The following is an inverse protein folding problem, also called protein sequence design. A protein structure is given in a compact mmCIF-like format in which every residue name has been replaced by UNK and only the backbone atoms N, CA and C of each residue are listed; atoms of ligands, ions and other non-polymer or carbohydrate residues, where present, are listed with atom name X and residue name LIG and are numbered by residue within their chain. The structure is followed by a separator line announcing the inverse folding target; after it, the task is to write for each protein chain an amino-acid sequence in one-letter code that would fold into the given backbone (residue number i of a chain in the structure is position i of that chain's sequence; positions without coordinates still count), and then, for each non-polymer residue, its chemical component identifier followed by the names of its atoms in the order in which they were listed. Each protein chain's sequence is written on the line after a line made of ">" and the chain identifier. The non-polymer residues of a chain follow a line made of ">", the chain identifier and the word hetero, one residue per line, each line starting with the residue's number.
data_IF_963366272846
#
_entry.id   IF_963366272846
#
_cell.length_a   1.000
_cell.length_b   1.000
_cell.length_c   1.000
_cell.angle_alpha   90.00
_cell.angle_beta   90.00
_cell.angle_gamma   90.00
#
_symmetry.space_group_name_H-M   'P 1'
#
loop_
_entity.id
_entity.type
_entity.pdbx_description
1 polymer ?
#
# COMPACT_ATOMS: atom_id res chain seq x y z
N UNK A 1 -9.48 6.84 10.60
CA UNK A 1 -9.33 6.53 9.44
C UNK A 1 -10.43 5.81 8.15
N UNK A 2 -10.85 7.03 7.20
CA UNK A 2 -11.94 6.52 6.81
C UNK A 2 -11.37 5.88 5.76
N UNK A 3 -11.94 4.32 5.22
CA UNK A 3 -12.32 3.34 3.39
C UNK A 3 -13.19 4.03 3.27
N UNK A 4 -12.42 4.71 1.66
CA UNK A 4 -13.72 4.93 0.69
C UNK A 4 -14.25 4.05 0.36
N UNK A 5 -15.86 3.72 0.34
CA UNK A 5 -16.05 2.60 0.07
C UNK A 5 -16.36 1.80 -1.23
N UNK A 6 -15.37 2.19 -2.91
CA UNK A 6 -15.68 1.87 -3.80
C UNK A 6 -14.53 3.06 -4.87
N UNK A 7 -13.47 1.77 -4.40
CA UNK A 7 -12.40 2.72 -5.50
C UNK A 7 -13.31 2.69 -7.30
N UNK A 8 -14.07 2.21 -7.31
CA UNK A 8 -14.51 2.42 -8.80
C UNK A 8 -16.06 2.48 -8.75
N UNK A 9 -16.50 3.46 -9.12
CA UNK A 9 -17.89 3.90 -9.80
C UNK A 9 -18.28 4.68 -11.01
N UNK A 10 -18.84 3.58 -11.62
CA UNK A 10 -19.24 4.39 -13.05
C UNK A 10 -19.93 5.56 -13.01
N UNK A 11 -19.94 6.82 -13.21
CA UNK A 11 -18.41 7.08 -14.08
C UNK A 11 -17.64 7.61 -13.25
N UNK A 12 -17.24 7.73 -12.32
CA UNK A 12 -16.69 8.54 -11.24
C UNK A 12 -14.99 7.20 -10.80
N UNK A 13 -13.87 7.00 -11.24
CA UNK A 13 -12.62 6.53 -10.54
C UNK A 13 -11.65 7.18 -9.37
N UNK A 14 -11.80 6.95 -8.35
CA UNK A 14 -10.81 7.08 -7.62
C UNK A 14 -9.55 6.41 -7.72
N UNK A 15 -8.35 7.13 -7.27
CA UNK A 15 -6.95 6.81 -7.14
C UNK A 15 -5.92 7.64 -6.09
N UNK A 16 -5.03 7.21 -5.90
CA UNK A 16 -4.40 7.67 -5.11
C UNK A 16 -4.56 8.13 -3.58
N UNK A 17 -4.05 9.27 -3.04
CA UNK A 17 -4.81 8.86 -1.41
C UNK A 17 -6.92 9.59 -1.62
N UNK A 18 -7.00 9.97 -2.63
CA UNK A 18 -8.33 10.09 -3.06
C UNK A 18 -9.45 8.40 -2.85
N UNK A 19 -8.34 7.45 -3.33
CA UNK A 19 -9.10 6.24 -3.14
C UNK A 19 -8.53 5.49 -1.85
N UNK A 20 -7.86 5.91 -0.92
CA UNK A 20 -7.21 5.10 0.39
C UNK A 20 -5.93 6.23 1.19
N UNK A 21 -5.75 6.39 2.22
CA UNK A 21 -5.01 7.51 2.33
C UNK A 21 -3.67 6.50 3.66
N UNK A 22 -3.04 5.73 3.65
CA UNK A 22 -2.12 5.51 4.48
C UNK A 22 -1.24 6.36 5.44
N UNK A 23 -0.40 5.66 6.69
CA UNK A 23 -0.17 6.58 7.29
C UNK A 23 0.91 6.74 6.48
N UNK A 24 2.19 8.26 7.16
CA UNK A 24 3.05 8.19 6.82
C UNK A 24 4.00 7.92 6.77
N UNK A 25 4.42 6.96 8.04
CA UNK A 25 5.28 5.48 8.36
C UNK A 25 5.90 4.60 7.23
N UNK A 26 5.05 4.46 6.13
CA UNK A 26 5.35 3.60 5.27
C UNK A 26 6.53 4.21 4.12
N UNK A 27 5.98 5.54 4.46
CA UNK A 27 6.60 6.30 2.75
C UNK A 27 6.09 6.18 1.21
N UNK A 28 5.01 5.73 1.32
CA UNK A 28 4.61 5.16 0.08
C UNK A 28 3.30 5.55 -0.37
N UNK A 29 3.09 6.80 -0.13
CA UNK A 29 1.65 7.24 -0.91
C UNK A 29 2.01 7.89 -2.45
N UNK A 30 3.46 8.09 -3.06
CA UNK A 30 3.89 8.58 -3.66
C UNK A 30 4.02 7.66 -4.73
N UNK A 31 4.38 6.00 -4.32
CA UNK A 31 4.74 4.87 -5.18
C UNK A 31 3.03 4.27 -4.64
N UNK A 32 2.12 4.39 -4.30
CA UNK A 32 0.97 4.37 -4.22
C UNK A 32 0.54 4.93 -5.48
N UNK A 33 0.20 5.98 -5.88
CA UNK A 33 -0.32 6.15 -6.41
C UNK A 33 -0.05 6.49 -8.14
N UNK A 34 1.22 6.19 -8.43
CA UNK A 34 1.78 5.79 -9.22
C UNK A 34 1.69 4.65 -9.45
N UNK A 35 1.62 3.24 -8.48
CA UNK A 35 0.85 1.92 -8.81
C UNK A 35 -0.52 1.62 -9.62
N UNK A 36 -1.40 2.86 -8.89
CA UNK A 36 -2.65 2.75 -9.64
C UNK A 36 -3.01 3.31 -10.54
N UNK A 37 -2.05 4.38 -11.22
CA UNK A 37 -1.92 4.72 -12.30
C UNK A 37 -1.58 3.81 -13.49
N UNK A 38 -0.94 2.41 -13.24
CA UNK A 38 0.22 1.96 -13.99
C UNK A 38 -0.96 0.53 -14.28
N UNK A 39 -1.55 0.01 -12.68
CA UNK A 39 -3.01 -1.19 -12.55
C UNK A 39 -3.98 -0.19 -13.51
N UNK A 40 -4.48 0.90 -13.67
CA UNK A 40 -5.32 1.51 -14.39
C UNK A 40 -5.50 1.39 -16.33
N UNK A 41 -3.80 1.82 -16.65
CA UNK A 41 -3.35 1.78 -17.60
C UNK A 41 -3.32 0.29 -18.20
N UNK A 42 -3.08 -0.55 -17.62
CA UNK A 42 -3.11 -1.80 -17.46
C UNK A 42 -4.27 -2.34 -18.23
N UNK A 43 -5.09 -2.61 -17.02
CA UNK A 43 -6.53 -2.82 -16.72
C UNK A 43 -7.30 -2.44 -18.08
N UNK A 44 -7.21 -1.24 -18.46
CA UNK A 44 -7.83 -0.47 -19.64
C UNK A 44 -7.57 -1.33 -20.73
N UNK A 45 -6.20 -1.76 -20.97
CA UNK A 45 -5.33 -1.89 -22.77
C UNK A 45 -5.66 -3.52 -22.80
N UNK A 46 -5.85 -4.52 -21.61
CA UNK A 46 -6.51 -6.00 -21.40
C UNK A 46 -7.42 -5.85 -21.08
N UNK A 47 -8.19 -5.57 -20.33
CA UNK A 47 -10.00 -5.47 -20.63
C UNK A 47 -10.96 -5.45 -21.59
N UNK A 48 -11.99 -6.26 -21.77
CA UNK A 48 -12.67 -6.51 -22.86
C UNK A 48 -13.61 -5.44 -22.97
N UNK A 49 -13.76 -4.61 -22.17
CA UNK A 49 -14.69 -3.30 -22.10
C UNK A 49 -14.20 -2.26 -20.95
N UNK A 50 -14.45 -0.79 -21.12
CA UNK A 50 -13.99 0.00 -20.21
C UNK A 50 -14.40 -0.06 -18.48
N UNK A 51 -15.89 -0.91 -18.42
CA UNK A 51 -16.77 -1.49 -17.22
C UNK A 51 -15.80 -2.08 -16.56
N UNK A 52 -15.65 -3.29 -17.05
CA UNK A 52 -14.82 -4.94 -16.78
C UNK A 52 -13.78 -4.02 -16.37
N UNK A 53 -12.83 -3.62 -16.93
CA UNK A 53 -11.57 -3.18 -16.85
C UNK A 53 -11.34 -2.14 -15.20
N UNK A 54 -12.45 -0.67 -15.00
CA UNK A 54 -12.74 -0.39 -13.43
C UNK A 54 -13.37 -1.29 -12.61
N UNK A 55 -13.99 -2.72 -12.56
CA UNK A 55 -14.25 -2.71 -11.76
C UNK A 55 -12.85 -4.38 -11.64
N UNK A 56 -12.19 -4.45 -12.14
CA UNK A 56 -10.52 -5.26 -11.72
C UNK A 56 -9.52 -4.40 -11.54
N UNK A 57 -9.95 -2.83 -11.82
CA UNK A 57 -8.89 -2.55 -10.70
C UNK A 57 -9.13 -1.71 -9.24
N UNK A 58 -10.62 -1.72 -9.39
CA UNK A 58 -11.02 -1.51 -8.13
C UNK A 58 -10.90 -2.43 -6.98
N UNK A 59 -10.83 -3.67 -7.45
CA UNK A 59 -10.45 -5.14 -6.79
C UNK A 59 -9.62 -5.06 -6.15
N UNK A 60 -8.46 -4.90 -7.27
CA UNK A 60 -6.65 -4.95 -7.00
C UNK A 60 -6.20 -3.90 -6.16
N UNK A 61 -6.81 -2.70 -6.56
CA UNK A 61 -6.46 -1.61 -5.39
C UNK A 61 -6.96 -1.80 -4.55
N UNK A 62 -7.86 -1.94 -4.12
CA UNK A 62 -8.71 -1.87 -2.56
C UNK A 62 -7.72 -2.83 -1.88
N UNK A 63 -7.54 -4.26 -2.05
CA UNK A 63 -7.03 -5.13 -2.14
C UNK A 63 -5.56 -4.99 -1.59
N UNK A 64 -4.68 -4.15 -2.26
CA UNK A 64 -3.21 -3.48 -2.16
C UNK A 64 -3.70 -2.39 -0.89
N UNK A 65 -4.35 -1.53 -0.91
CA UNK A 65 -4.65 -0.26 -0.38
C UNK A 65 -4.87 -1.02 1.09
N UNK A 66 -5.71 -2.14 1.38
CA UNK A 66 -6.12 -2.45 2.53
C UNK A 66 -4.33 -2.89 3.63
N UNK A 67 -3.55 -3.95 2.78
CA UNK A 67 -2.48 -4.17 2.99
C UNK A 67 -1.44 -2.85 3.64
N UNK A 68 -1.42 -2.21 2.62
CA UNK A 68 -0.86 -0.92 3.26
C UNK A 68 -1.41 -0.33 4.40
N UNK A 69 -2.59 0.10 4.46
CA UNK A 69 -3.09 0.33 5.67
C UNK A 69 -2.77 -0.62 6.87
N UNK A 70 -2.76 -1.69 6.71
CA UNK A 70 -2.69 -2.32 7.91
C UNK A 70 -0.84 -2.45 8.51
N UNK A 71 -0.25 -2.56 7.19
CA UNK A 71 1.57 -2.02 7.45
C UNK A 71 1.48 -0.37 8.32
N UNK A 72 0.60 0.26 7.74
CA UNK A 72 1.03 1.58 8.29
C UNK A 72 0.31 1.87 9.83
N UNK A 73 -0.70 0.90 9.96
CA UNK A 73 -1.24 1.11 11.46
C UNK A 73 -0.17 0.05 12.32
N UNK A 74 0.45 -0.93 12.28
CA UNK A 74 1.73 -1.68 12.77
C UNK A 74 3.41 -0.94 12.96
N UNK A 75 3.45 -0.08 11.81
CA UNK A 75 4.54 0.64 12.11
C UNK A 75 4.39 1.91 13.03
N UNK A 76 3.42 2.41 12.97
CA UNK A 76 3.07 3.33 13.75
C UNK A 76 2.71 2.99 15.03
N UNK A 77 1.98 1.81 15.34
CA UNK A 77 1.86 1.37 16.49
C UNK A 77 3.59 1.00 17.44
N UNK A 78 4.00 0.47 16.72
CA UNK A 78 5.35 0.06 16.96
C UNK A 78 6.44 1.44 17.04
N UNK A 79 6.59 2.49 16.25
CA UNK A 79 7.53 4.03 16.24
C UNK A 79 6.81 4.67 17.01
N UNK A 80 5.33 4.48 17.26
CA UNK A 80 4.86 5.94 18.40
C UNK A 80 4.17 5.56 19.96
N UNK A 81 3.38 4.42 19.46
CA UNK A 81 3.03 4.01 20.65
C UNK A 81 3.54 2.93 21.52
N UNK A 82 4.40 2.20 20.93
CA UNK A 82 4.78 1.18 22.08
C UNK A 82 6.61 0.96 21.51
N UNK A 83 7.00 2.48 21.72
CA UNK A 83 8.32 2.69 21.79
C UNK A 83 8.73 2.57 22.43
N UNK A 84 10.20 1.48 22.09
CA UNK A 84 11.03 0.56 22.92
C UNK A 84 11.73 1.73 23.78
N UNK A 85 12.48 1.77 25.11
CA UNK A 85 13.56 2.57 25.63
C UNK A 85 14.90 2.26 24.58
N UNK A 86 15.27 3.43 23.44
CA UNK A 86 16.09 3.72 23.05
C UNK A 86 17.48 3.84 23.77
N UNK A 87 18.04 4.42 24.81
CA UNK A 87 18.75 4.53 25.13
C UNK A 87 19.04 2.75 26.09
N UNK A 88 18.55 2.56 26.48
CA UNK A 88 18.64 1.20 26.69
C UNK A 88 19.40 0.34 25.68
N UNK A 89 18.89 0.19 24.50
CA UNK A 89 19.17 -0.48 23.70
C UNK A 89 20.39 -0.59 22.98
N UNK A 90 21.30 -1.48 22.70
CA UNK A 90 22.67 -1.53 21.93
C UNK A 90 22.29 -1.97 20.56
N UNK A 91 23.23 -1.69 19.66
CA UNK A 91 22.83 -1.81 18.09
C UNK A 91 22.38 -2.71 17.87
N UNK A 92 22.33 -4.34 17.97
CA UNK A 92 22.02 -5.72 17.57
C UNK A 92 20.37 -5.64 18.23
N UNK A 93 19.85 -5.15 19.76
CA UNK A 93 18.67 -4.85 20.23
C UNK A 93 17.85 -4.10 19.00
N UNK A 94 18.23 -3.26 18.30
CA UNK A 94 17.48 -2.04 17.31
C UNK A 94 17.71 -3.06 16.18
N UNK A 95 18.30 -3.58 15.67
CA UNK A 95 18.52 -4.35 14.82
C UNK A 95 17.12 -5.44 14.20
N UNK A 96 17.35 -6.01 15.99
CA UNK A 96 16.16 -7.01 15.59
C UNK A 96 14.60 -6.25 16.29
N UNK A 97 15.15 -5.53 16.56
CA UNK A 97 13.32 -4.64 16.88
C UNK A 97 12.94 -4.15 15.73
N UNK A 98 13.85 -3.31 14.71
CA UNK A 98 13.66 -2.92 13.39
C UNK A 98 12.71 -4.13 12.31
N UNK A 99 13.93 -5.41 12.18
CA UNK A 99 13.27 -6.48 11.67
C UNK A 99 12.28 -7.01 11.74
N UNK A 100 11.82 -6.63 12.85
CA UNK A 100 10.35 -7.95 13.55
C UNK A 100 9.24 -6.12 13.27
N UNK A 101 9.47 -4.83 13.06
CA UNK A 101 8.62 -4.08 12.73
C UNK A 101 8.52 -4.18 11.57
N UNK A 102 9.49 -4.44 10.40
CA UNK A 102 9.51 -4.76 8.79
C UNK A 102 9.54 -5.97 8.41
N UNK A 103 8.85 -7.05 9.25
CA UNK A 103 8.26 -8.83 9.29
C UNK A 103 7.59 -8.60 8.27
N UNK A 104 7.41 -9.36 6.80
CA UNK A 104 6.50 -9.82 5.97
C UNK A 104 6.15 -8.27 5.45
N UNK A 105 6.88 -7.54 5.23
CA UNK A 105 6.83 -5.89 4.31
C UNK A 105 8.15 -6.27 3.75
N UNK A 106 8.95 -7.09 3.42
CA UNK A 106 10.52 -7.38 2.62
C UNK A 106 10.03 -6.48 1.31
N UNK A 107 9.51 -6.59 0.47
CA UNK A 107 9.35 -6.25 -1.22
C UNK A 107 7.93 -5.73 -1.08
N UNK A 108 7.73 -5.03 -0.04
CA UNK A 108 6.54 -4.28 -0.18
C UNK A 108 6.16 -2.61 -1.52
N UNK A 109 7.63 -2.06 -1.64
CA UNK A 109 7.90 -0.78 -2.84
C UNK A 109 8.40 -1.63 -4.31
N UNK A 110 8.56 -3.22 -4.17
CA UNK A 110 9.28 -3.03 -5.24
C UNK A 110 8.28 -4.92 -5.90
N UNK A 111 7.91 -5.72 -5.10
CA UNK A 111 6.96 -6.93 -4.80
C UNK A 111 5.63 -6.59 -4.65
N UNK A 112 5.04 -5.83 -5.62
CA UNK A 112 3.03 -5.51 -5.41
C UNK A 112 3.12 -7.05 -6.34
N UNK A 113 2.08 -7.89 -6.28
CA UNK A 113 1.33 -8.78 -6.97
C UNK A 113 0.51 -8.15 -7.98
N UNK A 114 1.21 -8.05 -9.56
CA UNK A 114 0.60 -8.16 -10.55
C UNK A 114 1.24 -6.56 -10.93
N UNK A 115 2.66 -6.08 -10.64
CA UNK A 115 3.25 -5.44 -10.84
C UNK A 115 4.42 -5.98 -11.76
N UNK A 116 4.18 -6.39 -12.92
CA UNK A 116 5.33 -7.00 -13.89
C UNK A 116 6.02 -5.74 -14.15
N UNK A 117 7.01 -5.51 -13.87
CA UNK A 117 8.30 -4.96 -14.39
C UNK A 117 9.07 -5.89 -14.65
N UNK A 118 9.27 -6.57 -15.87
CA UNK A 118 9.90 -6.86 -16.60
C UNK A 118 11.04 -5.83 -16.92
N UNK A 119 12.01 -6.60 -16.13
CA UNK A 119 13.44 -5.20 -16.62
C UNK A 119 13.97 -5.61 -17.56
#
# INVERSE_FOLDING_TARGET
>A
MSRSPRAARAPLLLAGDAAGVSRPHTASGAVKALQDALCLERVLREGPTPAAALERYADERTAAGAHLVALGRRMGRAQVEETPDWAAMGQEEVDVWFRGVLAGTRHYLYEQPGAGVTA
#
